data_IF_132279225198
#
_entry.id   IF_132279225198
#
_cell.length_a   1.000
_cell.length_b   1.000
_cell.length_c   1.000
_cell.angle_alpha   90.00
_cell.angle_beta   90.00
_cell.angle_gamma   90.00
#
_symmetry.space_group_name_H-M   'P 1'
#
loop_
_entity.id
_entity.type
_entity.pdbx_description
1 polymer ?
#
# COMPACT_ATOMS: atom_id res chain seq x y z
N UNK A 1 -31.37 6.21 9.11
CA UNK A 1 -30.51 5.89 10.19
C UNK A 1 -30.79 4.36 10.63
N UNK A 2 -29.92 3.73 10.88
CA UNK A 2 -29.95 2.39 11.44
C UNK A 2 -29.93 2.71 12.86
N UNK A 3 -30.82 2.32 13.78
CA UNK A 3 -31.47 2.28 15.09
C UNK A 3 -29.71 1.67 15.85
N UNK A 4 -29.39 2.66 16.62
CA UNK A 4 -28.18 2.38 17.51
C UNK A 4 -26.82 2.34 16.96
N UNK A 5 -26.33 3.66 15.86
CA UNK A 5 -25.40 3.61 15.68
C UNK A 5 -25.02 4.89 15.89
N UNK A 6 -23.77 5.69 16.68
CA UNK A 6 -23.63 6.63 16.20
C UNK A 6 -21.89 6.85 16.38
N UNK A 7 -21.68 8.39 15.59
CA UNK A 7 -20.74 8.95 15.41
C UNK A 7 -19.87 9.73 16.41
N UNK A 8 -18.55 9.37 16.50
CA UNK A 8 -17.81 10.09 17.57
C UNK A 8 -15.89 10.20 16.53
N UNK A 9 -15.64 11.20 17.40
CA UNK A 9 -14.11 11.62 17.22
C UNK A 9 -13.86 10.23 17.89
N UNK A 10 -12.58 9.42 17.03
CA UNK A 10 -11.36 8.68 17.63
C UNK A 10 -10.94 8.82 19.02
N UNK A 11 -10.47 8.33 19.46
CA UNK A 11 -9.31 8.52 21.00
C UNK A 11 -8.71 7.36 20.37
N UNK A 12 -7.75 7.33 21.24
CA UNK A 12 -6.43 6.27 21.43
C UNK A 12 -7.01 4.69 21.79
N UNK A 13 -8.24 4.65 22.52
CA UNK A 13 -8.38 3.62 22.82
C UNK A 13 -9.22 2.88 21.16
N UNK A 14 -9.34 3.03 20.26
CA UNK A 14 -9.96 2.96 19.37
C UNK A 14 -8.60 2.61 17.96
N UNK A 15 -7.99 2.61 18.38
CA UNK A 15 -6.76 2.13 17.41
C UNK A 15 -6.79 0.94 16.74
N UNK A 16 -6.91 0.19 17.50
CA UNK A 16 -6.55 -1.31 17.50
C UNK A 16 -8.48 -2.42 17.11
N UNK A 17 -9.07 -1.77 17.77
CA UNK A 17 -10.80 -1.88 17.19
C UNK A 17 -11.35 -1.45 15.86
N UNK A 18 -10.19 -0.44 15.48
CA UNK A 18 -10.92 -0.10 14.09
C UNK A 18 -9.70 -0.21 13.26
N UNK A 19 -8.54 -0.54 13.44
CA UNK A 19 -7.83 -1.75 12.57
C UNK A 19 -8.62 -2.38 12.18
N UNK A 20 -8.84 -3.20 13.02
CA UNK A 20 -9.83 -4.58 12.95
C UNK A 20 -11.03 -4.70 11.73
N UNK A 21 -11.72 -3.50 12.20
CA UNK A 21 -12.60 -3.47 10.92
C UNK A 21 -12.01 -2.76 9.51
N UNK A 22 -10.86 -2.20 9.54
CA UNK A 22 -9.93 -2.46 8.39
C UNK A 22 -9.96 -3.52 7.61
N UNK A 23 -9.33 -4.52 8.36
CA UNK A 23 -8.81 -5.93 8.06
C UNK A 23 -10.28 -6.49 8.17
N UNK A 24 -11.24 -6.57 8.36
CA UNK A 24 -12.36 -7.33 7.97
C UNK A 24 -13.23 -6.97 6.82
N UNK A 25 -12.90 -5.50 6.52
CA UNK A 25 -13.41 -4.96 5.55
C UNK A 25 -12.69 -5.18 3.82
N UNK A 26 -11.54 -5.12 4.26
CA UNK A 26 -10.61 -5.49 2.92
C UNK A 26 -10.80 -7.31 2.72
N UNK A 27 -10.54 -7.67 3.89
CA UNK A 27 -10.60 -9.46 3.68
C UNK A 27 -12.24 -9.76 2.96
N UNK A 28 -13.20 -9.00 3.39
CA UNK A 28 -14.71 -9.36 2.56
C UNK A 28 -14.56 -8.84 1.14
N UNK A 29 -13.61 -7.68 0.81
CA UNK A 29 -13.76 -7.43 -0.80
C UNK A 29 -12.88 -8.49 -1.52
N UNK A 30 -10.97 -8.65 -0.59
CA UNK A 30 -10.72 -9.31 -1.65
C UNK A 30 -10.86 -10.93 -1.56
N UNK A 31 -12.07 -11.36 -1.01
CA UNK A 31 -12.89 -12.53 -1.28
C UNK A 31 -14.14 -12.51 -1.87
N UNK A 32 -14.41 -11.59 -2.43
CA UNK A 32 -15.51 -11.28 -3.71
C UNK A 32 -14.62 -11.28 -4.67
N UNK A 33 -13.40 -10.64 -4.55
CA UNK A 33 -12.45 -11.00 -6.22
C UNK A 33 -12.23 -12.06 -6.13
N UNK A 34 -11.91 -13.08 -5.30
CA UNK A 34 -11.58 -14.69 -5.31
C UNK A 34 -10.17 -14.33 -5.49
N UNK A 35 -9.46 -13.16 -4.56
CA UNK A 35 -8.37 -12.94 -4.48
C UNK A 35 -7.72 -14.20 -2.96
N UNK A 36 -8.78 -13.95 -2.21
CA UNK A 36 -8.54 -15.33 -0.61
C UNK A 36 -9.80 -16.13 -0.87
N UNK A 37 -9.13 -16.95 -0.13
CA UNK A 37 -10.44 -18.50 -0.16
C UNK A 37 -10.98 -17.92 1.00
N UNK A 38 -10.91 -17.49 1.70
CA UNK A 38 -11.58 -17.61 3.16
C UNK A 38 -12.72 -16.17 3.41
N UNK A 39 -13.90 -16.14 3.56
CA UNK A 39 -14.62 -14.84 3.74
C UNK A 39 -13.96 -14.07 4.56
N UNK A 40 -13.92 -14.40 5.85
CA UNK A 40 -13.02 -14.02 7.56
C UNK A 40 -12.22 -14.26 8.04
N UNK A 41 -11.25 -13.00 7.78
CA UNK A 41 -10.03 -12.64 8.47
C UNK A 41 -10.31 -13.44 9.94
N UNK A 42 -9.10 -14.28 10.50
CA UNK A 42 -9.10 -14.35 12.26
C UNK A 42 -8.14 -13.51 12.90
N UNK A 43 -9.03 -13.36 14.33
CA UNK A 43 -8.36 -12.53 15.45
C UNK A 43 -6.84 -12.31 15.26
N UNK A 44 -6.33 -13.73 15.48
CA UNK A 44 -5.05 -14.10 15.27
C UNK A 44 -4.39 -13.70 14.56
N UNK A 45 -5.02 -13.68 12.66
CA UNK A 45 -3.85 -13.24 11.97
C UNK A 45 -3.95 -11.42 12.00
N UNK A 46 -5.18 -10.79 12.46
CA UNK A 46 -5.19 -9.31 12.43
C UNK A 46 -3.93 -8.87 13.53
N UNK A 47 -3.83 -9.65 14.33
CA UNK A 47 -3.11 -9.41 15.53
C UNK A 47 -2.27 -9.59 15.13
N UNK A 48 -1.30 -10.35 14.21
CA UNK A 48 0.08 -10.77 13.37
C UNK A 48 0.25 -9.66 12.71
N UNK A 49 -0.41 -9.14 11.88
CA UNK A 49 -0.02 -7.66 10.93
C UNK A 49 -0.68 -6.34 11.62
N UNK A 50 -1.13 -6.14 12.66
CA UNK A 50 -1.07 -5.37 13.66
C UNK A 50 0.25 -4.57 14.34
N UNK A 51 0.93 -5.74 14.70
CA UNK A 51 2.48 -5.48 14.69
C UNK A 51 3.78 -5.05 13.69
N UNK A 52 3.05 -5.66 12.96
CA UNK A 52 3.71 -4.51 11.52
C UNK A 52 3.43 -3.60 11.38
N UNK A 53 2.33 -3.24 11.07
CA UNK A 53 1.62 -1.92 11.09
C UNK A 53 1.75 -0.91 11.66
N UNK A 54 1.72 -1.10 12.83
CA UNK A 54 1.31 -0.65 14.26
C UNK A 54 2.16 0.76 14.15
N UNK A 55 3.40 1.46 13.81
CA UNK A 55 4.25 2.61 13.62
C UNK A 55 3.19 3.19 12.62
N UNK A 56 3.19 2.57 11.57
CA UNK A 56 2.58 3.48 10.55
C UNK A 56 0.75 4.03 10.75
N UNK A 57 -0.13 2.86 11.38
CA UNK A 57 -1.08 3.49 11.72
C UNK A 57 -1.15 4.34 12.96
N UNK A 58 -0.26 4.58 13.72
CA UNK A 58 -0.08 5.29 15.31
C UNK A 58 0.63 7.02 14.28
N UNK A 59 1.35 6.48 13.29
CA UNK A 59 1.67 7.96 12.42
C UNK A 59 0.32 8.83 11.70
N UNK A 60 -0.36 8.18 10.93
CA UNK A 60 -1.66 8.60 10.49
C UNK A 60 -2.24 9.30 11.97
N UNK A 61 -2.71 7.85 12.99
CA UNK A 61 -3.64 8.59 13.96
C UNK A 61 -3.32 9.39 14.49
N UNK A 62 -2.21 9.86 14.69
CA UNK A 62 -1.94 10.87 15.59
C UNK A 62 -1.52 12.07 14.38
N UNK A 63 -1.50 12.23 13.27
CA UNK A 63 -0.66 13.31 12.45
C UNK A 63 -2.55 13.42 11.65
N UNK A 64 -3.59 12.80 11.74
CA UNK A 64 -4.88 13.01 11.09
C UNK A 64 -5.32 14.68 11.52
N UNK A 65 -5.90 15.17 10.34
CA UNK A 65 -6.85 15.91 10.12
C UNK A 65 -8.38 15.75 10.55
N UNK A 66 -8.85 14.47 10.53
CA UNK A 66 -9.79 14.00 10.46
C UNK A 66 -9.52 12.76 10.97
N UNK A 67 -10.43 11.90 12.52
CA UNK A 67 -10.50 10.52 12.85
C UNK A 67 -11.42 10.48 13.38
N UNK A 68 -12.30 8.91 12.50
CA UNK A 68 -14.13 9.11 13.31
C UNK A 68 -13.83 7.99 13.21
N UNK A 69 -14.89 7.42 14.48
CA UNK A 69 -15.80 6.30 14.60
C UNK A 69 -17.15 5.98 14.38
N UNK A 70 -17.26 4.84 14.10
CA UNK A 70 -18.74 4.26 14.13
C UNK A 70 -19.23 3.45 15.28
N UNK A 71 -19.78 3.67 15.75
CA UNK A 71 -20.46 2.79 17.39
C UNK A 71 -21.48 2.22 17.29
N UNK A 72 -21.20 0.87 17.55
CA UNK A 72 -22.80 0.51 17.74
C UNK A 72 -23.49 0.09 19.31
N UNK A 73 -24.64 0.04 19.27
CA UNK A 73 -25.34 0.00 20.89
C UNK A 73 -24.92 -0.38 21.66
N UNK A 74 -23.78 -1.61 21.66
CA UNK A 74 -23.01 -2.15 22.90
C UNK A 74 -21.74 -1.46 22.66
N UNK A 75 -21.30 -0.60 22.28
CA UNK A 75 -20.49 0.08 22.31
C UNK A 75 -19.08 -0.34 21.22
N UNK A 76 -19.54 -1.51 20.30
CA UNK A 76 -17.99 -1.71 19.24
C UNK A 76 -18.25 -1.31 18.12
N UNK A 77 -16.81 -0.93 17.97
CA UNK A 77 -16.36 -0.10 16.78
C UNK A 77 -16.59 -0.99 15.63
N UNK A 78 -17.70 -0.28 14.48
CA UNK A 78 -18.56 -1.09 13.19
C UNK A 78 -17.79 -0.19 12.29
N UNK A 79 -17.65 0.74 12.16
CA UNK A 79 -16.87 1.91 10.72
C UNK A 79 -15.81 2.76 11.41
N UNK A 80 -14.46 3.28 10.29
CA UNK A 80 -13.63 3.98 10.75
C UNK A 80 -13.42 4.62 9.43
N UNK A 81 -13.45 6.07 9.96
CA UNK A 81 -12.55 7.17 8.89
C UNK A 81 -11.59 7.98 9.06
N UNK A 82 -10.44 7.74 8.42
CA UNK A 82 -9.34 9.19 8.59
C UNK A 82 -8.90 9.41 7.49
N UNK A 83 -9.01 10.88 7.52
CA UNK A 83 -7.95 11.70 6.73
C UNK A 83 -6.90 12.37 7.05
N UNK A 84 -5.98 12.87 6.45
CA UNK A 84 -5.16 13.52 6.56
C UNK A 84 -4.65 14.53 5.91
N UNK A 85 -4.18 16.37 6.89
CA UNK A 85 -3.72 16.78 5.60
C UNK A 85 -2.01 17.17 6.05
N UNK A 86 -1.87 17.73 4.53
CA UNK A 86 -0.57 17.85 4.08
C UNK A 86 -0.45 19.28 3.39
N UNK A 87 -0.01 20.01 3.60
CA UNK A 87 -0.06 21.76 3.24
C UNK A 87 -0.88 22.20 2.54
N UNK A 88 -2.04 21.90 2.92
CA UNK A 88 -3.92 22.21 2.48
C UNK A 88 -4.11 21.42 1.68
N UNK A 89 -3.63 20.03 1.10
CA UNK A 89 -3.89 19.08 0.32
C UNK A 89 -4.84 17.95 1.59
N UNK A 90 -5.97 17.63 1.67
CA UNK A 90 -6.45 16.67 2.17
C UNK A 90 -7.03 15.25 2.01
N UNK A 91 -6.35 14.04 2.22
CA UNK A 91 -6.22 12.88 1.70
C UNK A 91 -7.10 11.92 2.98
N UNK A 92 -8.32 11.44 1.99
CA UNK A 92 -8.72 10.19 2.90
C UNK A 92 -8.18 8.92 2.80
N UNK A 93 -7.23 8.47 3.87
CA UNK A 93 -6.46 7.62 4.21
C UNK A 93 -7.29 6.04 4.27
N UNK A 94 -8.42 6.22 5.24
CA UNK A 94 -9.24 5.04 5.60
C UNK A 94 -10.74 5.44 5.63
N UNK A 95 -11.29 4.13 5.12
CA UNK A 95 -12.63 4.61 5.08
C UNK A 95 -13.37 3.23 5.14
N UNK A 96 -13.56 3.01 6.14
CA UNK A 96 -13.68 1.18 6.29
C UNK A 96 -15.22 0.94 7.15
N UNK A 97 -15.91 0.05 7.00
CA UNK A 97 -17.28 -0.49 7.63
C UNK A 97 -17.06 -1.88 7.64
N UNK A 98 -17.30 -2.69 8.55
CA UNK A 98 -17.71 -3.61 9.31
C UNK A 98 -18.66 -4.41 8.18
N UNK A 99 -18.71 -5.39 7.59
CA UNK A 99 -19.11 -5.95 6.18
C UNK A 99 -20.55 -6.23 6.42
N UNK A 100 -20.66 -6.49 8.14
CA UNK A 100 -22.02 -7.06 8.68
C UNK A 100 -22.81 -5.66 8.94
N UNK A 101 -22.32 -4.36 9.14
CA UNK A 101 -22.63 -3.01 9.15
C UNK A 101 -23.24 -2.14 8.22
N UNK A 102 -22.78 -2.69 6.88
CA UNK A 102 -22.50 -2.32 5.31
C UNK A 102 -24.08 -2.05 4.75
N UNK A 103 -24.31 -1.23 4.24
CA UNK A 103 -25.58 -0.65 2.97
C UNK A 103 -26.57 -0.25 3.94
N UNK A 104 -26.26 0.35 5.58
CA UNK A 104 -26.63 1.35 6.52
C UNK A 104 -26.76 2.57 6.53
N UNK A 105 -25.90 3.14 5.63
CA UNK A 105 -25.75 4.29 5.79
C UNK A 105 -24.24 4.95 6.32
N UNK A 106 -23.63 3.69 7.16
CA UNK A 106 -22.42 4.53 8.05
C UNK A 106 -21.20 4.66 7.35
N UNK A 107 -21.00 4.54 5.83
CA UNK A 107 -19.99 4.80 5.16
C UNK A 107 -20.12 6.44 4.97
N UNK A 108 -21.36 6.28 4.24
CA UNK A 108 -21.97 8.08 4.15
C UNK A 108 -21.59 8.93 5.45
N UNK A 109 -22.34 8.70 6.70
CA UNK A 109 -21.66 9.24 8.04
C UNK A 109 -20.59 9.85 8.27
N UNK A 110 -19.57 8.35 8.06
CA UNK A 110 -18.14 8.71 8.34
C UNK A 110 -17.57 9.51 7.01
N UNK A 111 -17.73 9.27 5.80
CA UNK A 111 -17.37 9.95 5.01
C UNK A 111 -17.50 11.60 4.80
N UNK A 112 -18.81 12.13 5.44
CA UNK A 112 -19.33 13.33 5.39
C UNK A 112 -18.73 14.32 6.57
N UNK A 113 -18.01 13.69 7.42
CA UNK A 113 -17.06 13.88 8.71
C UNK A 113 -15.92 13.98 8.54
N UNK A 114 -15.32 12.76 8.21
CA UNK A 114 -13.46 12.78 7.87
C UNK A 114 -13.14 13.63 6.21
N UNK A 115 -13.59 13.59 5.38
CA UNK A 115 -13.94 13.98 4.52
C UNK A 115 -14.41 15.33 3.84
N UNK A 116 -14.41 16.32 4.69
CA UNK A 116 -15.05 17.45 4.34
C UNK A 116 -14.73 18.45 3.12
N UNK A 117 -15.71 19.45 2.84
CA UNK A 117 -15.44 20.27 1.71
C UNK A 117 -13.24 20.76 1.94
N UNK A 118 -12.90 21.00 0.83
CA UNK A 118 -11.56 21.24 0.70
C UNK A 118 -11.31 21.51 -0.58
N UNK A 119 -10.34 22.91 -0.64
CA UNK A 119 -9.86 23.20 -1.90
C UNK A 119 -9.04 22.01 -2.59
N UNK A 120 -8.87 21.41 -2.45
CA UNK A 120 -7.51 20.49 -2.73
C UNK A 120 -7.66 19.08 -1.70
N UNK A 121 -8.34 17.93 -2.19
CA UNK A 121 -8.56 17.05 -1.84
C UNK A 121 -8.77 15.66 -2.28
N UNK A 122 -8.05 14.47 -2.30
CA UNK A 122 -8.15 13.05 -2.86
C UNK A 122 -8.46 11.76 -2.26
N UNK A 123 -8.35 10.52 -2.71
CA UNK A 123 -8.35 9.89 -2.16
C UNK A 123 -7.93 8.49 -3.12
N UNK A 124 -7.40 7.32 -2.37
CA UNK A 124 -7.05 6.09 -3.11
C UNK A 124 -8.51 5.20 -2.63
N UNK A 125 -8.74 4.93 -3.94
CA UNK A 125 -9.86 3.85 -4.09
C UNK A 125 -9.23 2.24 -4.14
N UNK A 126 -9.92 1.47 -3.65
CA UNK A 126 -9.96 -0.26 -4.55
C UNK A 126 -11.25 0.05 -5.47
N UNK A 127 -11.46 -0.97 -6.33
CA UNK A 127 -12.08 -1.26 -7.21
C UNK A 127 -13.08 -1.99 -6.72
N UNK A 128 -13.89 -1.64 -5.28
CA UNK A 128 -14.81 -2.00 -4.89
C UNK A 128 -16.30 -1.12 -5.35
N UNK A 129 -17.16 -1.56 -6.50
CA UNK A 129 -18.33 -0.79 -6.67
C UNK A 129 -19.11 0.51 -5.91
N UNK A 130 -19.23 -0.63 -4.60
CA UNK A 130 -19.61 0.44 -3.20
C UNK A 130 -18.96 1.56 -3.20
N UNK A 131 -18.01 1.18 -2.69
CA UNK A 131 -17.04 2.74 -2.24
C UNK A 131 -16.75 3.50 -3.64
N UNK A 132 -16.93 3.29 -4.68
CA UNK A 132 -16.60 3.77 -6.03
C UNK A 132 -18.16 4.94 -5.86
N UNK A 133 -19.40 4.09 -6.08
CA UNK A 133 -20.30 4.74 -6.18
C UNK A 133 -20.56 5.73 -4.83
N UNK A 134 -20.10 5.45 -3.73
CA UNK A 134 -20.21 6.72 -2.42
C UNK A 134 -19.28 8.13 -2.94
N UNK A 135 -18.00 7.22 -3.07
CA UNK A 135 -16.83 8.71 -3.93
C UNK A 135 -17.61 9.33 -4.55
N UNK A 136 -18.04 9.28 -6.07
CA UNK A 136 -18.80 9.78 -6.95
C UNK A 136 -20.08 10.68 -6.62
N UNK A 137 -20.79 10.26 -6.14
CA UNK A 137 -22.24 10.90 -5.30
C UNK A 137 -21.79 11.97 -4.16
N UNK A 138 -20.64 11.61 -3.84
CA UNK A 138 -19.71 12.79 -2.74
C UNK A 138 -19.35 13.95 -4.05
N UNK A 139 -19.20 13.94 -4.51
CA UNK A 139 -18.20 14.87 -5.62
C UNK A 139 -17.06 14.50 -5.59
N UNK A 140 -16.48 13.56 -5.32
CA UNK A 140 -15.05 13.12 -6.03
C UNK A 140 -15.06 12.60 -7.38
N UNK A 141 -14.35 12.72 -8.29
CA UNK A 141 -14.19 12.63 -9.62
C UNK A 141 -13.34 11.30 -9.80
N UNK A 142 -13.03 10.52 -11.15
CA UNK A 142 -11.66 9.82 -11.12
C UNK A 142 -11.07 10.76 -11.99
N UNK A 143 -9.18 10.44 -11.58
CA UNK A 143 -8.49 10.95 -12.22
C UNK A 143 -7.03 10.60 -12.86
N UNK A 144 -7.41 9.19 -11.93
CA UNK A 144 -5.90 8.16 -12.59
C UNK A 144 -5.96 6.78 -11.97
N UNK A 145 -5.30 6.13 -12.12
CA UNK A 145 -5.43 4.08 -11.89
C UNK A 145 -3.90 4.57 -11.26
N UNK A 146 -4.02 3.82 -9.48
CA UNK A 146 -2.56 3.18 -9.26
C UNK A 146 -2.49 1.84 -9.31
N UNK A 147 -0.94 1.43 -10.48
CA UNK A 147 -1.21 0.35 -10.73
C UNK A 147 0.15 -0.60 -9.68
N UNK A 148 0.34 -1.44 -8.77
CA UNK A 148 0.80 -2.35 -7.91
C UNK A 148 1.43 -3.33 -8.81
N UNK A 149 2.73 -3.52 -8.99
CA UNK A 149 3.69 -4.34 -9.50
C UNK A 149 4.25 -5.25 -8.27
N UNK A 150 4.47 -6.65 -8.63
CA UNK A 150 4.79 -7.49 -8.09
C UNK A 150 5.77 -7.93 -8.60
N UNK A 151 7.24 -7.74 -8.21
CA UNK A 151 8.07 -8.68 -9.34
C UNK A 151 9.03 -9.31 -8.25
N UNK A 152 9.69 -10.31 -8.94
CA UNK A 152 10.96 -11.35 -8.35
C UNK A 152 12.03 -9.97 -8.35
N UNK A 153 13.15 -9.67 -7.53
CA UNK A 153 13.99 -8.95 -7.13
C UNK A 153 15.09 -9.39 -8.17
N UNK A 154 15.20 -8.75 -9.05
CA UNK A 154 16.56 -9.45 -10.06
C UNK A 154 17.71 -8.21 -10.33
N UNK A 155 18.41 -8.23 -10.25
CA UNK A 155 19.57 -7.40 -11.14
C UNK A 155 19.32 -6.70 -11.80
N UNK A 156 19.43 -5.86 -12.28
CA UNK A 156 19.20 -4.93 -13.63
C UNK A 156 20.23 -3.59 -13.74
N UNK A 157 21.32 -3.83 -15.14
CA UNK A 157 21.73 -2.87 -15.29
C UNK A 157 21.46 -1.69 -16.10
N UNK A 158 20.86 -0.47 -16.15
CA UNK A 158 20.49 0.24 -16.94
C UNK A 158 21.46 1.20 -17.26
N UNK A 159 21.79 1.80 -18.75
CA UNK A 159 22.82 2.75 -18.65
C UNK A 159 21.75 4.04 -18.20
N UNK A 160 22.58 4.94 -17.37
CA UNK A 160 21.99 6.15 -17.05
C UNK A 160 23.50 7.03 -16.28
N UNK A 161 23.14 8.41 -16.72
CA UNK A 161 23.85 9.14 -15.72
C UNK A 161 23.78 9.51 -14.68
N UNK A 162 23.03 8.84 -13.69
CA UNK A 162 22.74 8.90 -12.60
C UNK A 162 23.77 8.46 -11.78
N UNK A 163 23.87 9.38 -10.35
CA UNK A 163 24.42 8.81 -9.66
C UNK A 163 24.01 8.27 -7.95
N UNK A 164 23.86 7.68 -7.48
CA UNK A 164 22.94 7.09 -6.39
C UNK A 164 24.21 7.23 -4.80
N UNK A 165 23.25 8.00 -3.99
CA UNK A 165 23.75 8.02 -2.51
C UNK A 165 22.20 7.23 -1.18
N UNK A 166 22.68 6.54 -0.33
CA UNK A 166 21.69 6.69 0.74
C UNK A 166 21.32 8.18 1.36
N UNK A 167 20.13 8.09 1.57
CA UNK A 167 19.65 9.11 2.56
C UNK A 167 19.93 9.25 3.53
N UNK A 168 20.06 9.78 4.42
CA UNK A 168 20.92 9.83 5.95
C UNK A 168 19.48 10.64 6.94
N UNK A 169 18.38 10.97 6.30
CA UNK A 169 17.58 11.71 6.83
C UNK A 169 17.67 13.21 7.56
N UNK A 170 18.52 13.87 7.20
CA UNK A 170 19.00 15.38 7.32
C UNK A 170 17.89 16.07 6.65
N UNK A 171 18.03 17.44 7.40
CA UNK A 171 16.97 18.26 6.63
C UNK A 171 17.37 18.63 5.47
N UNK A 172 18.52 18.81 5.28
CA UNK A 172 18.94 18.87 3.37
C UNK A 172 18.04 17.73 2.06
N UNK A 173 17.97 16.11 2.71
CA UNK A 173 17.26 15.15 2.46
C UNK A 173 16.17 15.32 2.25
N UNK A 174 15.62 15.70 3.71
CA UNK A 174 13.92 15.73 3.64
C UNK A 174 13.93 17.05 2.89
N UNK A 175 14.30 18.57 2.87
CA UNK A 175 14.01 19.36 1.77
C UNK A 175 14.21 18.87 0.58
N UNK A 176 15.05 17.79 -0.19
CA UNK A 176 15.05 17.91 -1.58
C UNK A 176 14.13 16.67 -1.68
N UNK A 177 13.23 15.66 -0.85
CA UNK A 177 12.91 14.52 -1.21
C UNK A 177 10.97 15.56 -1.35
N UNK A 178 11.19 16.54 -0.65
CA UNK A 178 9.23 17.43 -0.43
C UNK A 178 9.73 18.03 -1.22
N UNK A 179 11.14 18.49 -1.56
CA UNK A 179 10.88 19.31 -3.42
C UNK A 179 10.83 18.95 -4.51
N UNK A 180 10.75 17.24 -4.47
CA UNK A 180 10.46 16.82 -5.75
C UNK A 180 8.76 16.16 -5.68
N UNK A 181 8.51 16.26 -4.10
CA UNK A 181 7.20 16.08 -3.71
C UNK A 181 5.98 17.32 -4.41
N UNK A 182 6.78 18.15 -4.00
CA UNK A 182 6.12 19.81 -4.55
C UNK A 182 5.88 19.31 -6.29
N UNK A 183 6.69 19.58 -6.60
CA UNK A 183 7.12 19.45 -8.32
C UNK A 183 5.94 18.25 -8.50
N UNK A 184 5.74 16.76 -8.30
CA UNK A 184 5.25 16.38 -9.00
C UNK A 184 3.55 15.82 -8.18
N UNK A 185 3.47 16.35 -7.11
CA UNK A 185 2.12 16.37 -6.33
C UNK A 185 1.10 17.83 -5.89
N UNK A 186 2.24 18.38 -5.88
CA UNK A 186 1.66 20.02 -5.97
C UNK A 186 1.80 20.70 -4.45
N UNK A 187 1.91 19.13 -3.54
CA UNK A 187 2.30 19.86 -1.83
C UNK A 187 3.19 19.19 -1.44
N UNK A 188 3.73 19.13 -0.71
CA UNK A 188 4.85 18.34 0.25
C UNK A 188 4.05 17.62 1.37
N UNK A 189 4.80 16.78 1.89
CA UNK A 189 4.33 16.01 3.03
C UNK A 189 5.66 15.48 3.96
N UNK A 190 6.16 16.27 4.65
CA UNK A 190 7.41 16.58 5.51
C UNK A 190 7.55 15.57 6.32
N UNK A 191 6.33 15.68 7.52
CA UNK A 191 5.90 14.83 8.28
C UNK A 191 6.23 13.46 8.28
N UNK A 192 5.39 12.80 7.06
CA UNK A 192 5.72 11.70 6.53
C UNK A 192 6.66 10.85 5.87
N UNK A 193 7.55 11.92 5.10
CA UNK A 193 9.19 11.93 4.77
C UNK A 193 10.08 11.95 6.06
N UNK A 194 9.74 12.14 6.84
CA UNK A 194 10.30 12.10 7.58
C UNK A 194 10.53 10.97 8.84
N UNK A 195 8.73 10.59 9.03
CA UNK A 195 8.58 9.56 9.61
C UNK A 195 8.40 7.91 8.65
N UNK A 196 9.48 8.00 7.39
CA UNK A 196 9.46 7.12 6.54
C UNK A 196 11.06 6.65 6.76
N UNK A 197 12.06 8.04 6.76
CA UNK A 197 12.99 7.89 6.69
C UNK A 197 13.45 7.29 7.85
N UNK A 198 13.08 7.36 9.11
CA UNK A 198 13.77 6.41 10.26
C UNK A 198 12.59 5.23 10.45
N UNK A 199 12.17 4.44 9.60
CA UNK A 199 11.06 3.14 9.11
C UNK A 199 12.47 2.16 8.30
N UNK A 200 12.59 2.98 7.22
CA UNK A 200 12.98 2.18 5.86
C UNK A 200 14.36 2.85 5.81
N UNK A 201 15.25 2.21 4.90
CA UNK A 201 16.42 3.09 4.24
C UNK A 201 15.64 3.78 2.76
N UNK A 202 16.53 4.87 2.37
CA UNK A 202 16.13 5.58 1.34
C UNK A 202 17.22 5.91 0.36
N UNK A 203 17.55 6.18 -1.02
CA UNK A 203 18.26 6.68 -1.92
C UNK A 203 18.10 7.68 -2.64
N UNK A 204 18.92 8.30 -2.99
CA UNK A 204 18.33 9.64 -3.67
C UNK A 204 18.97 9.91 -5.23
N UNK A 205 19.14 10.32 -6.47
CA UNK A 205 19.13 9.56 -7.32
C UNK A 205 19.60 11.11 -7.47
N UNK A 206 20.91 11.31 -7.97
CA UNK A 206 21.99 12.66 -8.50
C UNK A 206 22.33 12.77 -9.91
N UNK A 207 21.89 14.18 -10.50
CA UNK A 207 22.75 14.56 -11.82
C UNK A 207 23.22 15.61 -11.76
N UNK A 208 24.51 15.91 -11.80
CA UNK A 208 25.26 17.46 -12.18
C UNK A 208 25.24 17.78 -10.34
N UNK A 209 25.47 17.17 -9.97
CA UNK A 209 25.20 17.59 -8.20
C UNK A 209 23.94 17.29 -7.56
N UNK A 210 22.96 17.40 -8.36
CA UNK A 210 21.10 18.33 -7.99
C UNK A 210 20.72 16.49 -7.38
N UNK A 211 19.84 16.50 -6.71
CA UNK A 211 18.95 15.44 -6.44
C UNK A 211 17.60 15.89 -7.15
N UNK A 212 17.53 14.70 -7.86
CA UNK A 212 16.62 14.64 -9.42
C UNK A 212 15.77 13.65 -8.94
N UNK A 213 15.66 12.83 -8.27
CA UNK A 213 14.88 11.44 -7.92
C UNK A 213 15.39 10.68 -6.76
N UNK A 214 14.42 10.08 -6.03
CA UNK A 214 14.42 9.30 -4.51
C UNK A 214 13.36 7.91 -4.84
N UNK A 215 13.90 7.29 -3.67
CA UNK A 215 13.17 5.98 -3.77
C UNK A 215 13.43 5.27 -2.11
N UNK A 216 12.19 5.15 -1.22
CA UNK A 216 12.28 4.49 -0.16
C UNK A 216 12.79 3.01 -0.32
N UNK A 217 13.34 1.91 0.21
CA UNK A 217 13.49 0.40 0.55
C UNK A 217 12.45 -0.24 1.27
N UNK A 218 12.85 -1.12 1.10
CA UNK A 218 11.86 -1.96 1.80
C UNK A 218 12.80 -2.11 3.39
N UNK A 219 11.54 -2.34 4.56
CA UNK A 219 12.53 -2.30 5.62
C UNK A 219 12.62 -3.44 6.10
N UNK A 220 14.27 -3.70 6.04
CA UNK A 220 15.03 -4.95 6.91
C UNK A 220 13.95 -5.67 7.04
N UNK A 221 13.34 -6.72 6.49
CA UNK A 221 12.25 -8.28 7.61
C UNK A 221 13.49 -8.50 8.42
N UNK A 222 13.59 -9.02 9.93
CA UNK A 222 14.11 -9.75 10.35
C UNK A 222 14.85 -10.89 9.52
N UNK A 223 16.21 -10.68 9.88
CA UNK A 223 17.37 -11.96 9.05
C UNK A 223 16.44 -13.17 8.87
N UNK A 224 16.56 -13.96 7.88
CA UNK A 224 15.82 -14.91 7.14
C UNK A 224 14.71 -14.87 6.63
N UNK A 225 14.09 -14.03 6.04
CA UNK A 225 12.97 -13.29 5.17
C UNK A 225 13.50 -12.66 4.16
N UNK A 226 14.07 -12.44 3.44
CA UNK A 226 14.25 -12.15 2.13
C UNK A 226 14.40 -10.15 2.00
N UNK A 227 15.53 -9.99 2.10
CA UNK A 227 15.72 -8.28 2.55
C UNK A 227 16.93 -8.24 1.46
N UNK A 228 16.75 -7.75 0.00
CA UNK A 228 17.87 -7.27 -0.63
C UNK A 228 19.06 -7.11 0.44
N UNK A 229 20.42 -7.44 0.16
CA UNK A 229 21.88 -7.14 0.75
C UNK A 229 21.66 -5.37 0.54
N UNK A 230 21.98 -4.85 1.45
CA UNK A 230 22.12 -3.18 1.60
C UNK A 230 23.27 -3.21 0.54
N UNK A 231 22.95 -2.11 -0.35
CA UNK A 231 24.10 -2.37 -1.06
C UNK A 231 25.12 -1.09 -0.34
N UNK A 232 25.98 -2.00 0.11
CA UNK A 232 27.27 -1.37 1.02
C UNK A 232 28.53 -2.04 1.13
N UNK A 233 28.73 -2.36 -0.65
CA UNK A 233 29.88 -2.35 -0.70
C UNK A 233 30.55 -1.91 -1.60
N UNK A 234 32.00 -1.48 -2.16
CA UNK A 234 32.41 -0.94 -3.44
C UNK A 234 32.17 -2.10 -4.34
N UNK A 235 31.95 -0.84 -5.27
CA UNK A 235 31.31 -1.96 -6.88
C UNK A 235 32.71 -2.56 -7.18
N UNK A 236 32.78 -3.74 -7.69
CA UNK A 236 33.71 -4.69 -8.35
C UNK A 236 34.14 -4.06 -9.45
N UNK A 237 35.43 -3.69 -9.68
CA UNK A 237 35.86 -3.42 -11.09
C UNK A 237 35.51 -4.71 -12.34
N UNK A 238 34.70 -4.66 -13.44
CA UNK A 238 34.35 -5.04 -14.69
C UNK A 238 34.24 -7.21 -14.27
N UNK A 239 33.49 -7.75 -14.30
CA UNK A 239 33.17 -8.74 -14.65
C UNK A 239 32.92 -9.25 -16.00
N UNK A 240 33.56 -9.84 -17.10
CA UNK A 240 32.99 -10.04 -18.00
C UNK A 240 32.73 -11.35 -17.98
N UNK A 241 30.97 -11.41 -18.21
CA UNK A 241 30.34 -13.00 -19.18
C UNK A 241 30.54 -13.00 -19.83
N UNK A 242 30.77 -13.70 -20.72
CA UNK A 242 30.68 -14.47 -21.93
C UNK A 242 29.59 -15.48 -22.25
N UNK A 243 28.32 -15.51 -22.53
CA UNK A 243 27.09 -16.28 -22.92
C UNK A 243 27.74 -16.92 -24.37
N UNK A 244 27.90 -18.65 -24.25
CA UNK A 244 27.84 -19.20 -25.41
C UNK A 244 26.19 -19.61 -25.61
N UNK A 245 25.87 -19.86 -26.61
CA UNK A 245 24.00 -19.95 -26.82
C UNK A 245 24.59 -21.69 -26.97
N UNK A 246 23.85 -22.33 -26.26
CA UNK A 246 23.61 -23.98 -26.58
C UNK A 246 22.34 -23.77 -27.46
N UNK A 247 22.67 -24.18 -28.68
CA UNK A 247 22.05 -24.32 -29.74
C UNK A 247 21.09 -26.29 -29.32
N UNK A 248 19.99 -26.26 -29.43
CA UNK A 248 19.09 -27.18 -29.47
C UNK A 248 17.80 -27.00 -30.26
N UNK A 249 17.66 -27.17 -31.90
CA UNK A 249 16.75 -27.23 -32.53
C UNK A 249 15.83 -28.67 -32.23
N UNK A 250 14.34 -28.08 -32.37
CA UNK A 250 13.79 -29.34 -32.85
C UNK A 250 12.36 -28.83 -32.79
N UNK A 251 11.67 -29.41 -33.81
CA UNK A 251 10.59 -28.65 -35.39
C UNK A 251 9.20 -28.57 -34.79
N UNK A 252 8.27 -27.54 -34.93
CA UNK A 252 7.03 -27.48 -35.08
C UNK A 252 6.10 -28.58 -35.47
N UNK A 253 5.20 -28.50 -34.29
CA UNK A 253 3.87 -29.29 -34.82
C UNK A 253 2.73 -28.35 -35.14
N UNK A 254 2.20 -28.09 -36.11
CA UNK A 254 0.74 -27.52 -36.12
C UNK A 254 -0.59 -27.84 -35.21
N UNK A 255 -1.54 -26.90 -34.83
CA UNK A 255 -2.63 -27.07 -33.44
C UNK A 255 -3.63 -27.86 -34.65
N UNK A 256 -4.07 -28.80 -33.22
CA UNK A 256 -5.45 -29.45 -33.41
C UNK A 256 -6.54 -28.64 -32.29
N UNK A 257 -7.61 -28.52 -32.91
CA UNK A 257 -8.96 -28.03 -31.83
C UNK A 257 -9.64 -28.90 -31.34
N UNK A 258 -9.45 -29.28 -29.73
CA UNK A 258 -10.89 -29.91 -29.45
C UNK A 258 -11.02 -29.30 -28.39
N UNK A 259 -12.18 -29.27 -27.75
CA UNK A 259 -12.73 -29.15 -26.05
C UNK A 259 -12.86 -29.80 -25.51
N UNK A 260 -12.25 -29.66 -24.15
CA UNK A 260 -12.75 -29.75 -22.65
C UNK A 260 -12.05 -29.68 -21.60
N UNK A 261 -12.79 -29.38 -20.43
CA UNK A 261 -11.93 -29.07 -19.22
C UNK A 261 -11.22 -30.20 -18.34
N UNK A 262 -10.42 -29.96 -18.03
CA UNK A 262 -8.73 -30.86 -16.90
C UNK A 262 -8.95 -30.07 -15.99
N UNK A 263 -8.44 -30.77 -14.79
CA UNK A 263 -8.26 -30.50 -13.55
C UNK A 263 -6.88 -30.73 -13.93
N UNK A 264 -5.62 -29.82 -13.17
CA UNK A 264 -3.86 -30.55 -13.11
C UNK A 264 -3.86 -31.07 -11.69
N UNK A 265 -3.35 -32.42 -11.56
CA UNK A 265 -2.68 -32.39 -10.55
C UNK A 265 -1.33 -33.05 -11.35
N UNK A 266 -0.25 -32.76 -10.22
CA UNK A 266 0.97 -32.82 -10.00
C UNK A 266 1.07 -33.44 -9.41
N UNK A 267 2.01 -35.11 -9.87
CA UNK A 267 2.95 -35.20 -9.29
C UNK A 267 4.84 -35.07 -9.77
N UNK A 268 5.70 -35.54 -8.28
CA UNK A 268 6.94 -35.43 -8.06
C UNK A 268 7.60 -37.02 -8.56
N UNK A 269 8.49 -36.52 -9.89
CA UNK A 269 9.17 -37.91 -9.37
C UNK A 269 10.87 -37.51 -9.00
N UNK A 270 11.35 -37.74 -7.85
CA UNK A 270 12.69 -37.56 -7.82
C UNK A 270 13.11 -38.52 -8.93
N UNK A 271 14.70 -38.65 -9.75
CA UNK A 271 15.71 -39.17 -10.53
C UNK A 271 17.01 -38.57 -9.50
N UNK A 272 17.68 -39.93 -8.92
CA UNK A 272 19.11 -39.83 -8.36
C UNK A 272 20.01 -40.23 -9.63
N UNK A 273 20.93 -39.00 -9.39
CA UNK A 273 22.45 -39.79 -9.84
C UNK A 273 23.26 -38.88 -9.39
#
# INVERSE_FOLDING_TARGET
MTPGVTFRRAESRDVRPAYAVFWRSLYDYLHRLTIVDKEKITDALIEEDWQRQLAGIQHLWNSAAENWVAVDANGHVVGWALSVSREGHLELTHLFVDPKAQASGIGRGLLSRAFPDARHKSLVATQDTKALSLYLRSGVNYVTTAAEFVMIARHVEAESDLVYRPADGSDADVAAITGIEQQILGFRREVDVRFILRQRPAWLAMRDGAVVGFAFGVQPRAPGTGSLPAMTGPLPPSIHWTCRPSSTTSPAKQPKRVSRSSRFKCHSSTASQ
#
